data_IF_369779826665
#
_entry.id   IF_369779826665
#
_cell.length_a   1.000
_cell.length_b   1.000
_cell.length_c   1.000
_cell.angle_alpha   90.00
_cell.angle_beta   90.00
_cell.angle_gamma   90.00
#
_symmetry.space_group_name_H-M   'P 1'
#
loop_
_entity.id
_entity.type
_entity.pdbx_description
1 polymer ?
#
# COMPACT_ATOMS: atom_id res chain seq x y z
N UNK A 1 -18.38 13.53 -0.65
CA UNK A 1 -18.75 12.42 0.06
C UNK A 1 -18.69 11.34 -1.11
N UNK A 2 -18.06 10.29 -0.86
CA UNK A 2 -17.95 9.29 -2.19
C UNK A 2 -18.65 8.18 -1.46
N UNK A 3 -19.36 7.56 -2.41
CA UNK A 3 -20.24 6.08 -1.75
C UNK A 3 -19.07 4.93 -2.93
N UNK A 4 -18.61 4.01 -1.89
CA UNK A 4 -18.24 2.62 -2.43
C UNK A 4 -19.20 1.52 -2.52
N UNK A 5 -19.19 1.08 -3.66
CA UNK A 5 -20.38 -0.11 -3.98
C UNK A 5 -19.12 -1.79 -4.54
N UNK A 6 -19.86 -2.71 -3.91
CA UNK A 6 -19.65 -4.02 -4.23
C UNK A 6 -19.57 -3.95 -5.51
N UNK A 7 -19.33 -5.64 -5.26
CA UNK A 7 -19.33 -5.97 -6.92
C UNK A 7 -20.77 -6.18 -7.64
N UNK A 8 -21.92 -6.20 -6.68
CA UNK A 8 -23.08 -6.08 -6.92
C UNK A 8 -23.59 -5.12 -6.78
N UNK A 9 -23.37 -4.10 -6.51
CA UNK A 9 -23.71 -2.49 -6.87
C UNK A 9 -24.61 -2.26 -5.38
N UNK A 10 -24.13 -2.99 -4.36
CA UNK A 10 -24.51 -2.09 -3.15
C UNK A 10 -23.94 -1.49 -2.38
N UNK A 11 -24.24 -0.75 -1.87
CA UNK A 11 -23.56 0.66 -0.88
C UNK A 11 -22.71 0.22 -0.38
N UNK A 12 -21.48 -0.08 -0.03
CA UNK A 12 -20.66 -0.63 1.26
C UNK A 12 -20.45 0.07 2.08
N UNK A 13 -20.27 1.11 1.98
CA UNK A 13 -19.49 3.02 2.92
C UNK A 13 -19.98 4.04 2.29
N UNK A 14 -19.98 4.48 3.22
CA UNK A 14 -20.71 6.16 2.77
C UNK A 14 -18.62 6.80 2.78
N UNK A 15 -18.35 7.52 2.33
CA UNK A 15 -17.21 7.85 2.79
C UNK A 15 -17.45 9.49 3.42
N UNK A 16 -17.14 9.87 4.12
CA UNK A 16 -17.30 11.39 4.26
C UNK A 16 -15.81 11.93 4.50
N UNK A 17 -15.66 12.62 3.70
CA UNK A 17 -14.42 13.49 3.10
C UNK A 17 -14.52 14.72 4.26
N UNK A 18 -14.14 14.46 5.50
CA UNK A 18 -13.93 15.27 6.28
C UNK A 18 -12.16 15.24 7.21
N UNK A 19 -11.45 16.18 8.27
CA UNK A 19 -10.38 16.09 8.66
C UNK A 19 -10.55 14.89 10.11
N UNK A 20 -11.63 14.48 10.29
CA UNK A 20 -11.51 13.68 11.40
C UNK A 20 -12.93 12.33 11.77
N UNK A 21 -13.84 12.36 10.64
CA UNK A 21 -14.25 11.24 10.78
C UNK A 21 -13.71 9.56 10.50
N UNK A 22 -13.60 8.61 11.06
CA UNK A 22 -13.81 7.34 11.38
C UNK A 22 -15.14 7.20 10.72
N UNK A 23 -15.55 6.41 10.26
CA UNK A 23 -16.96 5.51 9.95
C UNK A 23 -16.84 4.43 10.51
N UNK A 24 -17.28 3.82 11.54
CA UNK A 24 -17.78 2.35 11.98
C UNK A 24 -18.97 2.29 11.35
N UNK A 25 -18.56 0.62 10.91
CA UNK A 25 -19.78 0.21 10.56
C UNK A 25 -19.72 -0.95 11.44
N UNK A 26 -21.23 -1.05 12.13
CA UNK A 26 -21.52 -1.74 13.51
C UNK A 26 -21.64 -3.49 13.00
N UNK A 27 -21.47 -3.77 11.75
CA UNK A 27 -21.27 -5.30 11.12
C UNK A 27 -19.95 -6.01 11.23
N UNK A 28 -18.87 -5.01 11.34
CA UNK A 28 -17.78 -6.14 10.61
C UNK A 28 -16.34 -4.93 11.07
N UNK A 29 -16.90 -4.05 12.12
CA UNK A 29 -16.25 -2.86 12.51
C UNK A 29 -14.64 -2.96 12.17
N UNK A 30 -15.18 -2.37 11.01
CA UNK A 30 -14.29 -2.14 9.66
C UNK A 30 -14.00 -0.82 9.96
N UNK A 31 -12.66 0.39 10.19
CA UNK A 31 -12.11 1.76 10.52
C UNK A 31 -11.67 2.18 9.12
N UNK A 32 -12.31 2.93 8.27
CA UNK A 32 -11.42 3.00 6.85
C UNK A 32 -10.86 4.72 7.11
N UNK A 33 -9.84 4.68 6.63
CA UNK A 33 -9.13 6.29 6.23
C UNK A 33 -8.76 6.44 4.65
N UNK A 34 -9.56 7.69 4.41
CA UNK A 34 -8.75 8.02 3.12
C UNK A 34 -8.07 8.74 3.23
N UNK A 35 -6.57 8.84 2.86
CA UNK A 35 -5.84 9.99 3.25
C UNK A 35 -5.08 10.79 1.70
N UNK A 36 -5.75 11.97 1.60
CA UNK A 36 -5.77 13.11 0.66
C UNK A 36 -4.30 13.91 0.73
N UNK A 37 -4.11 14.41 2.08
CA UNK A 37 -3.32 15.20 2.72
C UNK A 37 -2.03 14.87 3.99
N UNK A 38 -1.42 15.66 3.67
CA UNK A 38 -0.53 15.59 4.96
C UNK A 38 -0.71 15.60 6.24
N UNK A 39 -1.83 16.31 6.83
CA UNK A 39 -2.43 16.47 7.97
C UNK A 39 -3.38 15.16 8.39
N UNK A 40 -4.23 14.69 7.17
CA UNK A 40 -4.77 13.79 7.60
C UNK A 40 -3.44 12.02 7.88
N UNK A 41 -2.59 11.96 7.14
CA UNK A 41 -1.69 11.39 7.34
C UNK A 41 -0.77 11.14 8.62
N UNK A 42 -0.89 12.30 9.31
CA UNK A 42 -0.35 12.59 10.37
C UNK A 42 -1.08 12.28 11.63
N UNK A 43 -2.57 12.44 11.30
CA UNK A 43 -3.82 11.96 12.41
C UNK A 43 -4.39 10.53 12.12
N UNK A 44 -3.61 9.54 11.78
CA UNK A 44 -3.95 8.31 11.42
C UNK A 44 -4.32 7.49 12.82
N UNK A 45 -5.20 6.97 13.22
CA UNK A 45 -5.49 6.59 14.44
C UNK A 45 -5.17 5.02 14.41
N UNK A 46 -4.79 4.14 15.32
CA UNK A 46 -4.15 3.67 15.74
C UNK A 46 -5.11 1.93 15.39
N UNK A 47 -6.45 2.33 15.49
CA UNK A 47 -7.10 1.70 15.37
C UNK A 47 -8.07 1.16 13.74
N UNK A 48 -6.98 1.86 13.20
CA UNK A 48 -7.68 1.63 11.43
C UNK A 48 -7.68 0.40 11.38
N UNK A 49 -8.70 -0.01 10.17
CA UNK A 49 -8.08 -1.41 9.67
C UNK A 49 -7.94 -1.07 8.08
N UNK A 50 -8.55 -0.32 7.42
CA UNK A 50 -8.17 -0.04 5.90
C UNK A 50 -7.98 1.22 6.22
N UNK A 51 -6.26 1.62 5.27
CA UNK A 51 -5.63 2.56 4.77
C UNK A 51 -5.84 2.72 2.82
N UNK A 52 -6.35 3.86 2.72
CA UNK A 52 -6.58 4.34 0.91
C UNK A 52 -5.83 5.66 0.93
N UNK A 53 -4.82 5.75 0.32
CA UNK A 53 -4.15 6.96 -0.30
C UNK A 53 -4.60 7.28 -1.69
N UNK A 54 -4.86 8.55 -1.58
CA UNK A 54 -4.93 9.68 -2.97
C UNK A 54 -4.27 9.41 -4.24
N UNK A 55 -4.40 9.35 -4.99
CA UNK A 55 -3.92 9.06 -6.13
C UNK A 55 -3.17 10.55 -5.98
N UNK A 56 -1.86 10.31 -6.51
CA UNK A 56 -0.52 11.42 -6.03
C UNK A 56 -0.02 11.72 -5.14
N UNK A 57 -0.59 11.18 -4.06
CA UNK A 57 -0.13 11.20 -2.84
C UNK A 57 1.16 11.11 -2.40
N UNK A 58 1.72 11.91 -1.22
CA UNK A 58 3.27 11.35 -0.76
C UNK A 58 4.53 11.73 -1.76
N UNK A 59 3.84 12.15 -3.27
CA UNK A 59 4.91 12.52 -4.20
C UNK A 59 6.18 13.55 -4.31
N UNK A 60 6.05 13.55 -2.98
CA UNK A 60 7.13 14.83 -2.54
C UNK A 60 7.97 14.68 -0.95
N UNK A 61 7.21 13.97 -0.55
CA UNK A 61 7.08 13.75 1.27
C UNK A 61 8.62 12.65 1.92
N UNK A 62 8.54 11.54 1.22
CA UNK A 62 8.63 10.92 1.85
C UNK A 62 9.81 9.53 1.01
N UNK A 63 11.50 9.62 1.66
CA UNK A 63 12.71 8.82 1.76
C UNK A 63 12.60 7.72 2.24
N UNK A 64 11.64 7.72 3.39
CA UNK A 64 11.24 6.10 3.67
C UNK A 64 10.25 6.22 4.41
N UNK A 65 8.88 5.04 4.19
CA UNK A 65 8.02 4.71 4.70
C UNK A 65 7.78 3.47 5.57
N UNK A 66 7.36 3.19 6.83
CA UNK A 66 7.24 2.48 7.76
C UNK A 66 6.19 2.68 7.85
N UNK A 67 4.89 1.43 8.60
CA UNK A 67 3.89 1.16 9.10
C UNK A 67 3.91 0.38 10.63
N UNK A 68 4.77 0.75 11.09
CA UNK A 68 4.96 -0.02 12.76
C UNK A 68 4.06 0.23 13.84
N UNK A 69 2.53 0.72 13.67
CA UNK A 69 1.65 0.75 14.65
C UNK A 69 0.31 0.52 14.53
N UNK A 70 0.09 0.19 12.83
CA UNK A 70 -1.42 -0.21 12.86
C UNK A 70 -1.71 -1.79 13.34
N UNK A 71 -1.99 -2.37 14.30
CA UNK A 71 -2.08 -3.10 14.48
C UNK A 71 -3.60 -4.19 14.12
N UNK A 72 -4.41 -3.09 13.76
CA UNK A 72 -5.59 -3.63 13.62
C UNK A 72 -6.16 -3.52 11.53
N UNK A 73 -4.77 -3.24 11.02
CA UNK A 73 -4.90 -2.90 9.64
C UNK A 73 -4.66 -4.18 8.88
N UNK A 74 -6.20 -4.62 8.14
CA UNK A 74 -6.46 -5.48 7.13
C UNK A 74 -5.71 -5.12 5.79
N UNK A 75 -6.19 -3.69 5.14
CA UNK A 75 -5.81 -3.27 3.95
C UNK A 75 -4.84 -2.04 3.69
N UNK A 76 -4.05 -2.20 2.81
CA UNK A 76 -3.74 -0.55 2.11
C UNK A 76 -3.60 -0.58 0.73
N UNK A 77 -4.44 0.65 0.53
CA UNK A 77 -4.44 0.54 -1.13
C UNK A 77 -3.64 1.83 -1.31
N UNK A 78 -2.54 1.93 -2.44
CA UNK A 78 -1.61 3.31 -2.76
C UNK A 78 -2.28 3.17 -4.24
N UNK A 79 -2.72 5.08 -4.01
CA UNK A 79 -3.54 5.36 -5.27
C UNK A 79 -2.54 6.03 -6.27
N UNK A 80 -2.95 5.57 -7.47
CA UNK A 80 -2.06 5.68 -8.51
C UNK A 80 -1.13 7.49 -8.45
N UNK A 81 0.17 6.82 -8.77
CA UNK A 81 1.48 7.92 -9.06
C UNK A 81 1.28 8.41 -7.13
N UNK A 82 1.35 7.72 -6.62
CA UNK A 82 1.64 8.03 -5.24
C UNK A 82 2.89 7.87 -4.78
N UNK A 83 3.35 7.96 -3.60
CA UNK A 83 4.62 7.50 -3.35
C UNK A 83 6.24 7.96 -4.27
N UNK A 84 6.08 8.80 -5.29
CA UNK A 84 7.48 8.86 -6.29
C UNK A 84 8.53 8.73 -5.54
N UNK A 85 8.92 9.82 -4.68
CA UNK A 85 10.13 10.19 -4.06
C UNK A 85 10.44 8.87 -3.11
N UNK A 86 10.00 8.11 -2.80
CA UNK A 86 10.06 7.03 -1.52
C UNK A 86 10.53 6.04 -1.95
N UNK A 87 12.26 5.89 -1.44
CA UNK A 87 13.10 5.15 -1.54
C UNK A 87 13.11 3.63 -1.00
N UNK A 88 12.43 3.59 0.03
CA UNK A 88 12.32 2.56 0.95
C UNK A 88 11.43 2.18 1.27
N UNK A 89 10.16 1.14 1.30
CA UNK A 89 9.19 0.51 1.78
C UNK A 89 9.57 -0.15 2.59
N UNK A 90 8.96 -0.29 3.83
CA UNK A 90 9.15 -1.59 4.51
C UNK A 90 8.04 -1.44 5.07
N UNK A 91 7.37 -2.79 4.76
CA UNK A 91 6.27 -3.31 5.60
C UNK A 91 6.05 -4.72 6.49
N UNK A 92 6.23 -4.77 7.98
CA UNK A 92 6.34 -5.56 8.12
C UNK A 92 5.93 -5.97 9.62
N UNK A 93 5.48 -7.27 10.20
CA UNK A 93 5.00 -7.54 11.17
C UNK A 93 3.30 -7.14 10.99
N UNK A 94 2.60 -6.33 10.31
CA UNK A 94 1.50 -6.18 10.65
C UNK A 94 0.47 -7.68 10.36
N UNK A 95 0.03 -8.20 11.67
CA UNK A 95 0.10 -9.51 12.09
C UNK A 95 -1.92 -9.86 11.21
N UNK A 96 -2.65 -8.19 10.90
CA UNK A 96 -3.74 -8.80 10.41
C UNK A 96 -4.01 -8.36 9.25
N UNK A 97 -2.44 -7.96 8.47
CA UNK A 97 -3.31 -7.32 6.94
C UNK A 97 -3.27 -8.60 6.04
N UNK A 98 -4.28 -8.19 4.78
CA UNK A 98 -4.81 -9.24 4.37
C UNK A 98 -4.40 -9.15 2.61
N UNK A 99 -4.47 -7.79 2.71
CA UNK A 99 -4.51 -7.10 0.88
C UNK A 99 -3.79 -6.28 0.90
N UNK A 100 -2.49 -6.09 0.31
CA UNK A 100 -1.95 -4.87 -0.55
C UNK A 100 -1.90 -4.55 -1.95
N UNK A 101 -2.86 -3.14 -2.08
CA UNK A 101 -2.89 -2.60 -3.63
C UNK A 101 -1.87 -1.73 -4.13
N UNK A 102 -0.74 -2.06 -4.63
CA UNK A 102 0.04 -0.55 -5.43
C UNK A 102 -0.58 -0.52 -7.13
N UNK A 103 -1.72 0.79 -6.79
CA UNK A 103 -2.01 0.78 -7.93
C UNK A 103 -0.98 2.01 -9.39
N UNK A 104 -1.26 1.82 -10.60
CA UNK A 104 -0.66 2.51 -11.45
C UNK A 104 0.47 3.54 -11.27
N UNK A 105 1.89 3.22 -11.81
CA UNK A 105 2.79 4.38 -11.30
C UNK A 105 3.05 4.50 -9.93
N UNK A 106 2.63 3.49 -8.55
CA UNK A 106 2.71 3.99 -7.49
C UNK A 106 4.51 3.88 -7.16
N UNK A 107 4.92 4.48 -6.23
CA UNK A 107 6.67 4.19 -5.98
C UNK A 107 7.20 4.33 -7.06
N UNK A 108 7.18 4.78 -8.17
CA UNK A 108 8.13 4.94 -9.49
C UNK A 108 7.93 6.68 -9.54
N UNK A 109 9.70 6.39 -9.18
CA UNK A 109 9.91 7.94 -9.52
C UNK A 109 10.24 8.55 -11.48
N UNK A 110 10.92 7.64 -12.17
CA UNK A 110 11.13 7.60 -13.32
C UNK A 110 11.03 6.25 -14.32
N UNK A 111 10.32 6.02 -15.37
CA UNK A 111 9.93 5.15 -16.33
C UNK A 111 11.20 4.80 -16.96
N UNK A 112 12.02 5.42 -17.00
CA UNK A 112 13.49 5.54 -17.82
C UNK A 112 14.81 6.01 -17.54
N UNK A 113 14.98 5.66 -16.40
CA UNK A 113 16.28 5.59 -15.42
C UNK A 113 16.75 4.41 -15.12
N UNK A 114 17.68 3.99 -15.76
CA UNK A 114 18.15 2.76 -15.01
C UNK A 114 19.40 3.07 -13.90
N UNK A 115 19.93 4.48 -13.97
CA UNK A 115 21.96 4.37 -13.69
C UNK A 115 21.44 5.13 -12.33
N UNK A 116 20.75 5.58 -11.68
CA UNK A 116 20.66 6.25 -10.32
C UNK A 116 19.96 6.68 -9.43
N UNK A 117 19.45 5.24 -8.84
CA UNK A 117 18.69 4.74 -8.21
C UNK A 117 18.85 3.73 -7.40
N UNK A 118 20.25 3.09 -7.17
CA UNK A 118 20.58 1.49 -7.06
C UNK A 118 20.36 1.54 -5.32
N UNK A 119 19.72 2.25 -4.66
CA UNK A 119 18.82 2.26 -3.05
C UNK A 119 17.58 1.91 -2.93
N UNK A 120 16.85 1.84 -4.38
CA UNK A 120 15.23 1.64 -4.18
C UNK A 120 14.98 0.33 -3.85
N UNK A 121 14.54 -0.15 -2.54
CA UNK A 121 13.94 -1.28 -2.00
C UNK A 121 12.71 -1.41 -1.67
N UNK A 122 11.92 -2.36 -2.12
CA UNK A 122 10.41 -2.90 -1.28
C UNK A 122 10.65 -3.91 -0.14
N UNK A 123 10.20 -4.06 0.85
CA UNK A 123 10.47 -4.82 2.05
C UNK A 123 8.99 -5.24 2.03
N UNK A 124 8.67 -6.63 2.54
CA UNK A 124 7.51 -7.39 3.11
C UNK A 124 7.96 -8.62 3.59
N UNK A 125 6.85 -8.60 4.61
CA UNK A 125 7.74 -9.35 5.55
C UNK A 125 7.20 -9.12 6.94
N UNK A 126 6.75 -10.43 7.34
CA UNK A 126 6.29 -10.95 9.01
C UNK A 126 5.19 -10.77 8.40
N UNK A 127 3.93 -10.78 7.97
CA UNK A 127 3.04 -10.36 7.40
C UNK A 127 1.78 -11.81 7.82
N UNK A 128 1.58 -12.82 8.58
CA UNK A 128 0.93 -13.80 8.55
C UNK A 128 -0.17 -13.93 7.60
N UNK A 129 -0.93 -13.02 7.90
CA UNK A 129 -2.57 -12.94 7.10
C UNK A 129 -2.37 -12.47 6.29
N UNK A 130 -1.31 -12.02 5.36
CA UNK A 130 -1.38 -11.62 4.11
C UNK A 130 -1.27 -12.65 2.94
N UNK A 131 -2.47 -12.36 2.55
CA UNK A 131 -3.84 -13.25 1.69
C UNK A 131 -3.37 -12.95 -0.45
N UNK A 132 -2.78 -11.61 -0.63
CA UNK A 132 -3.00 -11.20 -1.59
C UNK A 132 -1.97 -9.81 -1.83
N UNK A 133 -1.56 -9.46 -2.99
CA UNK A 133 -0.33 -8.51 -3.04
C UNK A 133 -0.45 -7.64 -5.01
N UNK A 134 -0.93 -6.72 -5.00
CA UNK A 134 -1.56 -6.40 -6.35
C UNK A 134 -0.52 -5.25 -6.70
N UNK A 135 0.12 -5.30 -7.48
CA UNK A 135 1.19 -4.16 -8.22
C UNK A 135 0.68 -4.33 -9.60
N UNK A 136 0.15 -2.78 -9.45
CA UNK A 136 -0.65 -2.03 -11.13
C UNK A 136 0.59 -2.09 -11.74
N UNK A 137 0.51 -1.22 -13.11
CA UNK A 137 1.03 -1.17 -14.24
C UNK A 137 2.80 -0.33 -13.56
N UNK A 138 3.69 -0.38 -14.26
CA UNK A 138 4.77 0.33 -13.87
C UNK A 138 4.55 0.82 -12.39
N UNK A 139 4.22 0.23 -11.64
CA UNK A 139 4.85 0.39 -10.22
C UNK A 139 5.72 0.02 -9.67
N UNK A 140 6.94 0.22 -8.67
CA UNK A 140 7.91 0.19 -8.78
C UNK A 140 8.86 -0.21 -9.48
N UNK A 141 8.81 0.28 -10.87
CA UNK A 141 9.84 -0.01 -11.90
C UNK A 141 10.86 0.34 -12.11
N UNK A 142 11.20 1.27 -11.07
CA UNK A 142 12.57 1.75 -10.86
C UNK A 142 13.53 1.57 -9.35
N UNK A 143 12.46 0.12 -8.64
CA UNK A 143 13.41 -0.22 -7.80
C UNK A 143 14.17 -1.48 -8.13
N UNK A 144 15.52 -1.01 -7.61
CA UNK A 144 16.35 -2.26 -7.31
C UNK A 144 16.06 -3.81 -6.99
N UNK A 145 15.45 -3.68 -5.74
CA UNK A 145 15.07 -4.93 -4.86
C UNK A 145 13.84 -5.02 -4.53
N UNK A 146 13.59 -6.30 -4.25
CA UNK A 146 12.13 -6.70 -3.56
C UNK A 146 12.49 -8.19 -2.87
N UNK A 147 12.04 -7.65 -1.26
CA UNK A 147 11.98 -8.86 -0.35
C UNK A 147 10.92 -9.30 -0.02
N UNK A 148 10.29 -10.82 -0.12
CA UNK A 148 9.23 -10.93 0.73
C UNK A 148 9.38 -12.08 1.43
N UNK A 149 8.86 -11.98 2.41
CA UNK A 149 9.47 -12.98 3.67
C UNK A 149 8.67 -13.18 4.62
N UNK A 150 8.24 -14.44 5.57
CA UNK A 150 7.72 -15.21 6.13
C UNK A 150 6.13 -14.85 6.05
N UNK A 151 5.60 -14.62 4.46
CA UNK A 151 4.25 -14.53 4.01
C UNK A 151 3.28 -15.73 3.90
N UNK A 152 2.96 -16.90 5.44
CA UNK A 152 2.54 -17.71 5.18
C UNK A 152 1.30 -18.13 4.13
N UNK A 153 0.27 -17.21 4.80
CA UNK A 153 -1.34 -17.11 4.03
C UNK A 153 -1.06 -16.42 2.66
N UNK A 154 0.42 -16.32 2.31
CA UNK A 154 0.36 -15.53 0.39
C UNK A 154 -0.69 -16.51 -0.15
N UNK A 155 -1.31 -16.24 -1.07
CA UNK A 155 -2.36 -17.06 -2.33
C UNK A 155 -1.89 -16.71 -3.15
N UNK A 156 -2.20 -15.36 -3.97
CA UNK A 156 -1.64 -14.68 -4.61
C UNK A 156 -1.07 -12.95 -5.01
N UNK A 157 0.01 -13.22 -5.79
CA UNK A 157 0.69 -12.06 -6.68
C UNK A 157 0.33 -11.67 -7.65
N UNK A 158 -0.29 -10.69 -7.89
CA UNK A 158 -0.65 -9.77 -9.28
C UNK A 158 0.46 -8.84 -9.77
N UNK A 159 0.65 -9.07 -10.82
CA UNK A 159 1.96 -8.29 -11.42
C UNK A 159 1.01 -7.28 -12.63
N UNK A 160 1.22 -6.09 -12.73
CA UNK A 160 0.65 -5.44 -14.02
C UNK A 160 1.78 -5.14 -14.92
N UNK A 161 1.79 -4.44 -15.98
CA UNK A 161 2.90 -4.14 -17.18
C UNK A 161 4.24 -3.27 -16.18
N UNK A 162 5.16 -3.75 -17.01
CA UNK A 162 6.49 -2.85 -16.77
C UNK A 162 6.61 -2.88 -15.41
N UNK A 163 5.80 -3.10 -14.23
CA UNK A 163 5.79 -2.99 -12.99
C UNK A 163 7.34 -3.99 -12.11
N UNK A 164 8.23 -3.25 -11.84
CA UNK A 164 9.56 -3.97 -11.13
C UNK A 164 10.51 -3.87 -12.57
N UNK A 165 10.46 -3.13 -13.46
CA UNK A 165 11.04 -3.06 -14.77
C UNK A 165 12.74 -2.94 -15.09
N UNK A 166 13.19 -2.39 -14.28
CA UNK A 166 14.67 -2.65 -13.71
C UNK A 166 15.13 -2.84 -12.39
N UNK A 167 14.44 -4.14 -11.52
CA UNK A 167 14.97 -4.50 -10.49
C UNK A 167 15.51 -5.97 -10.62
N UNK A 168 16.48 -5.92 -9.41
CA UNK A 168 16.91 -7.85 -9.64
C UNK A 168 15.89 -8.53 -8.50
N UNK A 169 15.41 -9.32 -9.24
CA UNK A 169 14.48 -10.17 -7.88
C UNK A 169 15.41 -10.81 -7.05
N UNK A 170 15.08 -10.68 -5.75
CA UNK A 170 15.49 -11.53 -4.76
C UNK A 170 14.35 -12.38 -4.11
N UNK A 171 13.61 -12.99 -4.38
CA UNK A 171 12.64 -13.96 -3.68
C UNK A 171 13.33 -14.46 -2.17
N UNK A 172 13.64 -14.35 -1.52
CA UNK A 172 13.98 -15.19 -0.03
C UNK A 172 12.56 -15.48 0.28
N UNK A 173 11.73 -16.80 -0.04
CA UNK A 173 10.85 -17.63 0.66
C UNK A 173 11.56 -18.60 1.46
N UNK A 174 11.72 -17.79 3.40
CA UNK A 174 12.06 -18.98 4.01
C UNK A 174 10.50 -19.61 4.44
N UNK A 175 10.44 -20.99 4.19
CA UNK A 175 9.19 -21.73 4.75
C UNK A 175 9.75 -21.90 6.23
#
# INVERSE_FOLDING_TARGET
>A
MRIAYDVDGNAIEQYIKSSSSSIVNTQFSRTIRYIETQSQYNEIPTSITDLLFANGFGSTLYQSLNFPLFENLTTIDFGEESFSEVATLSISGLNKLQSLIFRKNSFTFSKNSYAERTNRQLTIKNCPDLTTISFGDYSFSDYHSIQLQNLNSLISVTFGEYCFYYSNFTFSCMI
#
